data_IF_481555118149
#
_entry.id   IF_481555118149
#
_cell.length_a   1.000
_cell.length_b   1.000
_cell.length_c   1.000
_cell.angle_alpha   90.00
_cell.angle_beta   90.00
_cell.angle_gamma   90.00
#
_symmetry.space_group_name_H-M   'P 1'
#
loop_
_entity.id
_entity.type
_entity.pdbx_description
1 polymer ?
#
# COMPACT_ATOMS: atom_id res chain seq x y z
N UNK A 1 34.74 3.30 -19.28
CA UNK A 1 34.36 2.67 -18.36
C UNK A 1 32.84 3.09 -18.07
N UNK A 2 32.28 4.56 -18.60
CA UNK A 2 30.78 4.66 -18.46
C UNK A 2 29.85 3.73 -18.65
N UNK A 3 29.88 3.15 -19.80
CA UNK A 3 28.84 2.57 -20.06
C UNK A 3 28.44 1.46 -19.43
N UNK A 4 29.32 0.78 -18.75
CA UNK A 4 29.00 -0.76 -18.22
C UNK A 4 28.73 -0.57 -16.82
N UNK A 5 28.55 0.68 -15.96
CA UNK A 5 28.50 0.90 -14.35
C UNK A 5 26.56 1.65 -15.10
N UNK A 6 26.51 2.18 -15.72
CA UNK A 6 24.83 2.39 -16.31
C UNK A 6 24.13 1.30 -16.60
N UNK A 7 24.53 0.13 -17.09
CA UNK A 7 23.95 -0.79 -17.20
C UNK A 7 23.87 -1.73 -16.06
N UNK A 8 24.30 -1.79 -14.95
CA UNK A 8 24.27 -2.33 -13.49
C UNK A 8 23.36 -1.52 -12.79
N UNK A 9 23.40 -0.49 -12.95
CA UNK A 9 22.39 0.70 -12.19
C UNK A 9 20.96 0.13 -12.69
N UNK A 10 21.29 0.20 -14.52
CA UNK A 10 19.66 0.08 -14.63
C UNK A 10 19.58 -1.36 -14.14
N UNK A 11 19.73 -1.97 -14.18
CA UNK A 11 19.34 -3.29 -13.57
C UNK A 11 19.14 -3.78 -12.64
N UNK A 12 19.64 -2.75 -11.59
CA UNK A 12 19.46 -2.74 -9.75
C UNK A 12 17.98 -1.60 -9.72
N UNK A 13 17.91 -0.79 -10.83
CA UNK A 13 16.72 -0.67 -10.68
C UNK A 13 15.72 -1.19 -10.84
N UNK A 14 15.62 -1.87 -12.28
CA UNK A 14 14.39 -2.65 -12.66
C UNK A 14 14.24 -3.95 -11.58
N UNK A 15 15.57 -4.47 -11.21
CA UNK A 15 15.03 -5.13 -9.88
C UNK A 15 14.62 -4.66 -8.57
N UNK A 16 14.35 -3.46 -8.61
CA UNK A 16 13.43 -2.58 -7.68
C UNK A 16 12.14 -2.42 -8.02
N UNK A 17 12.08 -2.31 -9.45
CA UNK A 17 10.33 -1.90 -10.02
C UNK A 17 9.86 -3.16 -9.63
N UNK A 18 10.21 -4.53 -10.03
CA UNK A 18 9.58 -5.99 -10.16
C UNK A 18 9.68 -6.17 -8.88
N UNK A 19 10.11 -5.98 -7.60
CA UNK A 19 9.96 -5.99 -6.28
C UNK A 19 8.96 -5.24 -6.03
N UNK A 20 8.87 -3.66 -6.28
CA UNK A 20 7.62 -3.16 -6.14
C UNK A 20 6.34 -3.15 -6.63
N UNK A 21 6.71 -4.13 -7.59
CA UNK A 21 5.13 -4.70 -7.99
C UNK A 21 4.82 -5.65 -7.49
N UNK A 22 5.25 -6.62 -6.93
CA UNK A 22 5.23 -7.68 -6.41
C UNK A 22 4.63 -7.38 -4.69
N UNK A 23 5.55 -6.58 -4.36
CA UNK A 23 4.84 -6.62 -2.93
C UNK A 23 3.67 -5.73 -2.83
N UNK A 24 3.24 -4.20 -4.17
CA UNK A 24 2.60 -4.44 -4.32
C UNK A 24 1.00 -5.25 -4.65
N UNK A 25 1.24 -6.11 -4.79
CA UNK A 25 0.41 -7.39 -5.46
C UNK A 25 0.38 -7.92 -4.21
N UNK A 26 1.09 -8.23 -3.24
CA UNK A 26 0.87 -8.97 -1.68
C UNK A 26 0.29 -7.98 -1.04
N UNK A 27 0.72 -6.81 -1.00
CA UNK A 27 -0.08 -5.96 0.04
C UNK A 27 -1.78 -6.13 -0.49
N UNK A 28 -2.09 -6.10 -1.46
CA UNK A 28 -3.42 -5.51 -2.44
C UNK A 28 -4.43 -7.33 -1.75
N UNK A 29 -3.63 -8.12 -1.67
CA UNK A 29 -3.90 -9.61 -1.11
C UNK A 29 -4.40 -9.90 0.47
N UNK A 30 -3.29 -9.41 1.13
CA UNK A 30 -3.37 -8.75 2.06
C UNK A 30 -4.63 -8.21 2.52
N UNK A 31 -4.60 -7.19 2.26
CA UNK A 31 -5.46 -6.28 2.46
C UNK A 31 -7.07 -6.80 1.98
N UNK A 32 -7.09 -7.68 0.95
CA UNK A 32 -8.30 -8.78 0.90
C UNK A 32 -8.92 -9.46 1.90
N UNK A 33 -7.80 -10.32 2.27
CA UNK A 33 -8.13 -11.15 3.42
C UNK A 33 -8.14 -10.29 5.12
N UNK A 34 -7.77 -9.59 5.32
CA UNK A 34 -7.65 -8.52 6.00
C UNK A 34 -6.45 -8.91 6.74
N UNK A 35 -5.65 -9.16 6.22
CA UNK A 35 -4.54 -9.78 7.28
C UNK A 35 -3.62 -8.34 7.03
N UNK A 36 -4.00 -7.49 8.15
CA UNK A 36 -3.63 -5.93 8.07
C UNK A 36 -1.84 -6.28 8.97
N UNK A 37 -1.33 -7.13 9.54
CA UNK A 37 -0.30 -7.11 10.52
C UNK A 37 1.26 -7.28 9.26
N UNK A 38 0.91 -7.94 8.03
CA UNK A 38 2.15 -7.86 7.35
C UNK A 38 1.89 -6.36 6.32
N UNK A 39 0.89 -5.88 6.26
CA UNK A 39 0.62 -4.49 5.79
C UNK A 39 2.19 -3.64 6.43
N UNK A 40 2.29 -3.48 7.48
CA UNK A 40 3.58 -2.80 7.75
C UNK A 40 4.60 -3.12 7.33
N UNK A 41 5.04 -4.34 7.41
CA UNK A 41 6.10 -4.73 6.86
C UNK A 41 6.72 -5.15 5.46
N UNK A 42 5.66 -4.95 4.74
CA UNK A 42 5.15 -4.57 3.37
C UNK A 42 5.90 -3.39 2.93
N UNK A 43 4.90 -2.14 3.60
CA UNK A 43 5.17 -0.91 3.44
C UNK A 43 6.74 -0.34 3.81
N UNK A 44 6.64 -0.56 5.30
CA UNK A 44 8.19 -0.63 5.33
C UNK A 44 9.66 -0.90 3.87
N UNK A 45 9.37 -2.17 3.62
CA UNK A 45 10.39 -2.15 2.63
C UNK A 45 10.19 -1.66 1.48
N UNK A 46 8.80 -1.23 1.21
CA UNK A 46 8.59 -0.72 0.04
C UNK A 46 9.22 1.05 0.26
N UNK A 47 9.04 1.20 0.86
CA UNK A 47 10.04 2.84 1.39
C UNK A 47 11.13 2.72 1.24
N UNK A 48 12.13 1.60 1.67
CA UNK A 48 13.51 1.75 1.57
C UNK A 48 13.83 1.13 -0.03
N UNK A 49 12.87 0.71 -0.39
CA UNK A 49 13.01 0.27 -2.15
C UNK A 49 13.36 2.05 -2.89
N UNK A 50 12.33 2.64 -2.30
CA UNK A 50 11.76 3.66 -3.05
C UNK A 50 12.76 4.76 -3.05
N UNK A 51 13.35 4.79 -1.64
CA UNK A 51 14.50 5.51 -0.90
C UNK A 51 15.75 5.31 -2.00
N UNK A 52 15.96 3.97 -2.34
CA UNK A 52 16.75 3.86 -3.08
C UNK A 52 16.94 3.94 -4.47
N UNK A 53 15.94 4.13 -5.23
CA UNK A 53 15.64 4.62 -6.30
C UNK A 53 15.41 6.08 -6.35
N UNK A 54 15.23 6.91 -5.39
CA UNK A 54 15.49 8.34 -5.47
C UNK A 54 16.69 8.15 -5.38
N UNK A 55 18.02 7.81 -4.74
CA UNK A 55 19.27 8.31 -5.21
C UNK A 55 19.71 8.02 -6.51
N UNK A 56 19.35 7.49 -7.18
CA UNK A 56 19.52 7.26 -8.93
C UNK A 56 18.65 7.01 -9.88
N UNK A 57 17.88 9.03 -9.80
CA UNK A 57 16.32 9.05 -10.58
C UNK A 57 17.50 9.60 -12.62
N UNK A 58 18.39 9.69 -12.33
CA UNK A 58 19.21 9.70 -14.04
C UNK A 58 19.11 8.18 -14.29
N UNK A 59 19.35 7.21 -13.78
CA UNK A 59 19.19 5.37 -14.12
C UNK A 59 17.76 5.36 -14.84
N UNK A 60 16.61 5.90 -14.08
CA UNK A 60 15.10 5.36 -14.34
C UNK A 60 14.52 5.40 -15.95
N UNK A 61 14.59 4.43 -16.54
CA UNK A 61 13.90 4.37 -17.44
C UNK A 61 12.59 4.84 -17.75
N UNK A 62 11.88 4.44 -18.95
CA UNK A 62 10.61 4.80 -19.33
C UNK A 62 10.40 3.90 -18.71
N UNK A 63 10.25 2.42 -18.72
CA UNK A 63 9.85 1.05 -18.57
C UNK A 63 9.49 1.50 -16.50
N UNK A 64 10.48 1.95 -16.17
CA UNK A 64 10.77 1.70 -14.56
C UNK A 64 9.34 3.43 -14.26
N UNK A 65 9.50 4.39 -15.01
CA UNK A 65 8.54 5.36 -15.06
C UNK A 65 6.96 4.64 -15.15
N UNK A 66 6.83 3.84 -15.57
CA UNK A 66 5.34 2.99 -16.50
C UNK A 66 5.34 2.35 -14.77
N UNK A 67 6.01 1.45 -14.54
CA UNK A 67 5.84 0.42 -13.33
C UNK A 67 5.49 1.06 -12.10
N UNK A 68 6.35 2.54 -11.83
CA UNK A 68 6.47 3.30 -10.72
C UNK A 68 4.72 4.08 -10.73
N UNK A 69 4.54 4.44 -11.67
CA UNK A 69 2.91 5.11 -12.22
C UNK A 69 1.96 4.24 -11.80
N UNK A 70 2.16 2.81 -12.26
CA UNK A 70 0.94 1.91 -11.69
C UNK A 70 0.96 1.53 -10.64
N UNK A 71 2.17 0.98 -9.55
CA UNK A 71 2.41 1.61 -8.08
C UNK A 71 1.25 2.24 -7.57
N UNK A 72 1.93 3.58 -7.96
CA UNK A 72 1.44 4.62 -7.25
C UNK A 72 -0.18 4.29 -7.14
N UNK A 73 -0.89 4.32 -8.48
CA UNK A 73 -2.30 4.13 -8.81
C UNK A 73 -2.92 3.01 -7.88
N UNK A 74 -2.20 1.58 -7.95
CA UNK A 74 -2.35 1.03 -6.95
C UNK A 74 -2.48 0.91 -5.81
N UNK A 75 -1.56 1.75 -4.51
CA UNK A 75 -1.35 2.37 -3.44
C UNK A 75 -3.09 3.08 -3.21
N UNK A 76 -3.61 4.48 -3.92
CA UNK A 76 -4.56 5.09 -4.35
C UNK A 76 -5.35 4.37 -3.88
N UNK A 77 -5.65 3.82 -4.91
CA UNK A 77 -7.05 2.83 -5.03
C UNK A 77 -6.67 1.80 -3.49
N UNK A 78 -6.01 1.42 -3.08
CA UNK A 78 -6.20 0.96 -1.69
C UNK A 78 -6.15 1.86 -0.02
N UNK A 79 -5.51 2.73 0.04
CA UNK A 79 -5.55 3.64 0.67
C UNK A 79 -7.19 4.65 0.33
N UNK A 80 -7.76 4.27 -0.61
CA UNK A 80 -9.60 5.02 -1.05
C UNK A 80 -10.09 3.86 -0.53
N UNK A 81 -9.97 2.70 -0.08
CA UNK A 81 -10.81 1.46 0.05
C UNK A 81 -10.84 1.49 1.41
N UNK A 82 -9.51 1.55 1.99
CA UNK A 82 -9.29 1.36 3.68
C UNK A 82 -9.85 2.27 4.39
N UNK A 83 -9.72 3.87 4.02
CA UNK A 83 -10.93 5.08 4.51
C UNK A 83 -12.27 4.49 4.24
N UNK A 84 -12.76 3.75 3.47
CA UNK A 84 -14.05 3.54 2.77
C UNK A 84 -14.73 2.43 3.76
N UNK A 85 -13.93 1.66 3.85
CA UNK A 85 -13.84 0.23 5.01
C UNK A 85 -14.21 0.74 7.07
N UNK A 86 -12.94 1.64 6.88
CA UNK A 86 -12.94 2.80 8.13
C UNK A 86 -14.20 3.38 8.42
N UNK A 87 -14.71 4.42 7.43
CA UNK A 87 -16.18 4.67 7.90
C UNK A 87 -17.54 3.97 8.03
N UNK A 88 -17.33 2.90 7.34
CA UNK A 88 -18.40 1.69 7.36
C UNK A 88 -18.20 1.35 8.78
N UNK A 89 -16.90 0.66 9.14
CA UNK A 89 -17.10 0.04 10.67
C UNK A 89 -17.67 1.29 11.43
N UNK A 90 -17.07 2.28 11.49
CA UNK A 90 -17.46 3.61 12.58
C UNK A 90 -18.62 3.80 12.76
N UNK A 91 -19.28 3.71 11.12
CA UNK A 91 -20.95 3.92 11.44
C UNK A 91 -21.73 2.70 11.15
N UNK A 92 -21.26 1.18 11.86
CA UNK A 92 -22.10 0.25 12.11
C UNK A 92 -21.68 0.37 13.34
N UNK A 93 -20.34 0.51 14.12
CA UNK A 93 -20.02 0.94 15.46
C UNK A 93 -21.21 2.37 15.86
N UNK A 94 -21.21 2.86 15.44
CA UNK A 94 -22.09 4.22 16.24
C UNK A 94 -23.53 3.62 16.06
N UNK A 95 -23.82 2.74 15.45
CA UNK A 95 -25.67 2.25 15.37
C UNK A 95 -25.82 1.31 16.30
N UNK A 96 -24.34 -0.15 16.38
CA UNK A 96 -24.92 -0.69 17.68
C UNK A 96 -24.59 0.56 18.69
N UNK A 97 -23.62 0.80 19.01
CA UNK A 97 -23.76 1.83 20.51
C UNK A 97 -25.38 2.41 20.90
N UNK A 98 -25.87 3.15 20.11
CA UNK A 98 -27.27 4.12 19.97
C UNK A 98 -28.10 2.68 19.96
N UNK A 99 -28.09 1.79 19.88
CA UNK A 99 -29.30 0.67 19.53
C UNK A 99 -29.18 -0.15 21.03
N UNK A 100 -27.82 -0.61 21.27
CA UNK A 100 -27.31 -0.47 22.93
C UNK A 100 -28.14 0.39 24.11
N UNK A 101 -27.57 1.54 23.88
CA UNK A 101 -28.29 2.55 25.01
C UNK A 101 -29.58 2.88 25.03
N UNK A 102 -30.38 2.46 23.81
CA UNK A 102 -31.67 2.51 23.80
C UNK A 102 -32.29 1.30 24.63
N UNK A 103 -31.79 0.14 24.18
CA UNK A 103 -32.05 -0.96 24.74
C UNK A 103 -31.55 -1.03 26.09
N UNK A 104 -30.68 -0.67 27.29
CA UNK A 104 -30.34 -0.51 28.18
C UNK A 104 -31.45 0.80 29.32
N UNK A 105 -31.83 1.99 28.15
CA UNK A 105 -32.79 2.75 29.06
C UNK A 105 -34.32 2.00 28.94
N UNK A 106 -34.57 1.01 28.39
CA UNK A 106 -36.02 0.66 27.34
C UNK A 106 -36.03 -1.27 29.31
N UNK A 107 -34.61 -1.52 29.05
CA UNK A 107 -34.37 -2.50 30.03
C UNK A 107 -34.70 -2.06 31.83
N UNK A 108 -35.06 -0.96 31.99
CA UNK A 108 -35.33 -0.52 33.14
C UNK A 108 -37.17 -0.91 33.39
N UNK A 109 -37.27 -2.32 33.90
CA UNK A 109 -37.81 -2.61 35.14
C UNK A 109 -37.75 -2.46 36.20
#
# INVERSE_FOLDING_TARGET
MGKMQQTKANKKIDSFCNELESLSSKMAESFTLGDYNIIKTIDNKRKLILHEISKDLGNVSNNNRRILKLIWSNNNCLVSSLEKKIRENKNKYLKKKKLFIAYSKNSDI
#
